data_IF_073843555540
#
_entry.id   IF_073843555540
#
_cell.length_a   1.000
_cell.length_b   1.000
_cell.length_c   1.000
_cell.angle_alpha   90.00
_cell.angle_beta   90.00
_cell.angle_gamma   90.00
#
_symmetry.space_group_name_H-M   'P 1'
#
loop_
_entity.id
_entity.type
_entity.pdbx_description
1 polymer ?
#
# COMPACT_ATOMS: atom_id res chain seq x y z
N UNK A 1 68.57 -24.74 -36.76
CA UNK A 1 69.26 -23.07 -36.32
C UNK A 1 69.48 -22.24 -37.37
N UNK A 2 69.38 -21.16 -36.23
CA UNK A 2 69.90 -19.79 -36.46
C UNK A 2 68.72 -18.96 -36.80
N UNK A 3 68.02 -18.46 -36.42
CA UNK A 3 68.31 -16.46 -35.94
C UNK A 3 67.81 -15.99 -36.32
N UNK A 4 67.16 -14.59 -35.86
CA UNK A 4 67.37 -13.41 -35.89
C UNK A 4 65.92 -12.51 -35.25
N UNK A 5 65.61 -12.71 -33.97
CA UNK A 5 66.02 -11.34 -33.12
C UNK A 5 66.18 -9.87 -33.58
N UNK A 6 64.60 -9.19 -34.08
CA UNK A 6 64.69 -7.67 -34.14
C UNK A 6 63.48 -6.82 -33.25
N UNK A 7 64.31 -6.20 -32.33
CA UNK A 7 63.84 -5.27 -31.15
C UNK A 7 63.43 -3.97 -32.53
N UNK A 8 62.19 -3.90 -32.40
CA UNK A 8 61.36 -2.58 -32.86
C UNK A 8 60.21 -1.43 -31.69
N UNK A 9 61.09 -1.30 -31.10
CA UNK A 9 60.40 -0.27 -29.94
C UNK A 9 59.72 0.91 -30.90
N UNK A 10 58.16 1.21 -30.95
CA UNK A 10 57.91 2.04 -30.77
C UNK A 10 56.47 2.82 -29.98
N UNK A 11 56.71 3.67 -29.39
CA UNK A 11 55.62 4.10 -28.70
C UNK A 11 55.16 5.11 -29.35
N UNK A 12 53.69 4.99 -29.50
CA UNK A 12 52.73 6.63 -29.99
C UNK A 12 51.65 6.21 -29.27
N UNK A 13 51.07 7.40 -28.75
CA UNK A 13 50.11 7.26 -27.71
C UNK A 13 48.83 7.37 -28.63
N UNK A 14 47.51 7.14 -27.72
CA UNK A 14 46.30 7.98 -27.73
C UNK A 14 46.26 8.75 -29.16
N UNK A 15 44.43 8.26 -29.10
CA UNK A 15 43.14 9.11 -28.42
C UNK A 15 42.03 8.01 -29.39
N UNK A 16 41.62 6.83 -28.18
CA UNK A 16 40.21 6.81 -28.35
C UNK A 16 39.41 7.64 -28.19
N UNK A 17 38.73 8.31 -28.87
CA UNK A 17 37.37 9.18 -28.56
C UNK A 17 36.23 8.07 -28.53
N UNK A 18 35.86 8.11 -27.15
CA UNK A 18 34.44 7.31 -26.62
C UNK A 18 33.46 7.60 -26.20
N UNK A 19 32.64 8.06 -26.99
CA UNK A 19 31.27 8.65 -26.62
C UNK A 19 30.53 7.46 -27.41
N UNK A 20 29.37 6.87 -26.72
CA UNK A 20 28.23 7.42 -25.52
C UNK A 20 28.54 6.38 -24.27
N UNK A 21 29.31 7.40 -23.04
CA UNK A 21 28.46 6.16 -22.12
C UNK A 21 27.07 6.51 -21.68
N UNK A 22 26.81 4.84 -22.71
CA UNK A 22 25.47 5.14 -21.53
C UNK A 22 25.31 4.74 -20.10
N UNK A 23 25.33 5.39 -19.37
CA UNK A 23 24.88 5.09 -18.08
C UNK A 23 23.73 3.90 -18.37
N UNK A 24 24.58 2.38 -18.34
CA UNK A 24 23.41 1.61 -17.76
C UNK A 24 23.09 1.64 -16.24
N UNK A 25 22.35 2.50 -16.03
CA UNK A 25 21.52 2.48 -14.77
C UNK A 25 21.50 1.19 -14.10
N UNK A 26 22.34 0.92 -13.38
CA UNK A 26 22.34 0.08 -12.05
C UNK A 26 21.40 0.09 -11.43
N UNK A 27 19.83 -0.35 -12.13
CA UNK A 27 19.11 -0.40 -10.95
C UNK A 27 19.77 -2.02 -9.88
N UNK A 28 19.79 -1.53 -8.98
CA UNK A 28 20.21 -2.48 -7.29
C UNK A 28 18.87 -2.06 -6.73
N UNK A 29 19.09 -3.45 -5.83
CA UNK A 29 17.92 -3.50 -4.51
C UNK A 29 18.30 -1.86 -3.65
N UNK A 30 17.20 -1.36 -3.04
CA UNK A 30 17.59 -0.96 -2.15
C UNK A 30 18.19 -0.62 -1.14
N UNK A 31 19.21 -0.08 -0.27
CA UNK A 31 19.70 -0.84 0.93
C UNK A 31 18.82 -0.79 2.03
N UNK A 32 18.74 -1.67 3.19
CA UNK A 32 17.91 -1.22 4.25
C UNK A 32 18.12 0.31 4.98
N UNK A 33 19.46 0.82 5.03
CA UNK A 33 20.51 2.16 5.47
C UNK A 33 19.63 3.12 4.01
N UNK A 34 19.31 2.87 3.41
CA UNK A 34 18.34 4.47 2.76
C UNK A 34 17.12 4.89 2.92
N UNK A 35 16.16 3.31 3.85
CA UNK A 35 15.19 3.54 4.32
C UNK A 35 14.80 4.28 5.42
N UNK A 36 15.13 5.07 6.19
CA UNK A 36 15.38 5.63 7.16
C UNK A 36 13.82 6.31 7.33
N UNK A 37 13.68 6.44 8.59
CA UNK A 37 12.05 7.88 8.81
C UNK A 37 12.90 9.14 8.57
N UNK A 38 12.29 10.10 7.52
CA UNK A 38 12.48 11.44 7.01
C UNK A 38 12.85 11.20 5.50
N UNK A 39 13.69 10.27 5.34
CA UNK A 39 13.84 9.50 3.70
C UNK A 39 13.24 10.14 2.14
N UNK A 40 13.25 10.93 1.59
CA UNK A 40 12.36 11.51 0.42
C UNK A 40 12.59 10.44 -0.41
N UNK A 41 11.48 10.14 -0.80
CA UNK A 41 10.89 8.64 -1.69
C UNK A 41 10.29 9.18 -3.09
N UNK A 42 10.98 9.01 -4.27
CA UNK A 42 10.58 9.29 -5.70
C UNK A 42 10.33 8.41 -6.48
N UNK A 43 9.65 8.68 -7.90
CA UNK A 43 9.58 7.99 -8.51
C UNK A 43 10.06 7.65 -9.27
N UNK A 44 9.43 6.60 -10.46
CA UNK A 44 10.19 6.00 -11.78
C UNK A 44 11.23 7.59 -12.58
N UNK A 45 9.50 8.05 -12.54
CA UNK A 45 10.30 9.84 -13.02
C UNK A 45 11.01 10.80 -12.55
N UNK A 46 11.61 10.10 -11.28
CA UNK A 46 12.26 10.72 -10.54
C UNK A 46 11.81 12.34 -9.91
N UNK A 47 10.23 11.93 -9.45
CA UNK A 47 9.31 12.98 -8.97
C UNK A 47 9.10 12.50 -7.76
N UNK A 48 9.45 13.63 -6.47
CA UNK A 48 9.10 13.24 -5.48
C UNK A 48 7.76 12.60 -4.74
N UNK A 49 8.01 11.48 -4.25
CA UNK A 49 6.19 11.04 -4.04
C UNK A 49 5.76 11.20 -2.53
N UNK A 50 6.83 10.70 -1.27
CA UNK A 50 7.01 11.29 -0.28
C UNK A 50 7.52 11.17 0.56
N UNK A 51 7.44 10.53 1.65
CA UNK A 51 8.62 10.65 2.68
C UNK A 51 8.62 9.49 3.77
N UNK A 52 9.56 8.31 3.58
CA UNK A 52 8.99 7.55 5.06
C UNK A 52 9.06 7.88 6.65
N UNK A 53 8.00 7.47 6.69
CA UNK A 53 7.56 7.79 7.96
C UNK A 53 7.77 7.03 8.74
N UNK A 54 8.04 5.80 8.84
CA UNK A 54 8.54 4.28 9.40
C UNK A 54 8.87 3.39 8.75
N UNK A 55 10.29 2.67 9.04
CA UNK A 55 10.31 1.23 8.49
C UNK A 55 9.69 0.47 9.75
N UNK A 56 9.53 -0.84 9.19
CA UNK A 56 9.31 -1.91 10.28
C UNK A 56 9.27 -3.07 9.41
N UNK A 57 10.66 -3.64 9.72
CA UNK A 57 11.13 -4.73 9.26
C UNK A 57 11.16 -4.47 7.17
N UNK A 58 10.61 -5.48 6.62
CA UNK A 58 10.35 -5.68 5.49
C UNK A 58 9.13 -4.68 4.92
N UNK A 59 8.37 -3.96 5.85
CA UNK A 59 7.53 -2.68 5.21
C UNK A 59 8.10 -1.06 5.83
N UNK A 60 7.51 -0.46 4.62
CA UNK A 60 7.99 0.78 4.64
C UNK A 60 6.54 1.74 4.52
N UNK A 61 6.37 2.27 5.71
CA UNK A 61 5.25 3.42 5.65
C UNK A 61 6.08 4.71 5.38
N UNK A 62 5.38 5.19 4.15
CA UNK A 62 5.77 6.08 3.10
C UNK A 62 4.42 7.45 3.60
N UNK A 63 4.35 8.71 4.18
CA UNK A 63 4.05 9.79 4.53
C UNK A 63 4.17 10.75 2.92
N UNK A 64 2.42 10.04 2.00
CA UNK A 64 2.28 11.04 0.48
C UNK A 64 1.02 12.03 1.10
N UNK A 65 1.56 13.21 1.41
CA UNK A 65 0.84 14.36 1.03
C UNK A 65 -0.47 14.44 2.25
N UNK A 66 0.18 13.50 3.65
CA UNK A 66 -0.45 13.49 4.77
C UNK A 66 -0.63 11.98 4.42
N UNK A 67 -1.35 11.29 4.02
CA UNK A 67 -1.70 9.89 3.91
C UNK A 67 -0.42 8.78 3.85
N UNK A 68 -0.99 7.41 4.60
CA UNK A 68 0.46 7.12 4.86
C UNK A 68 -0.20 5.60 3.67
N UNK A 69 1.24 5.24 3.27
CA UNK A 69 1.13 4.00 1.97
C UNK A 69 2.15 2.96 2.68
N UNK A 70 1.88 1.72 3.16
CA UNK A 70 2.40 0.89 3.71
C UNK A 70 2.88 0.00 2.37
N UNK A 71 4.40 0.27 1.91
CA UNK A 71 4.96 -0.80 0.43
C UNK A 71 6.21 -1.77 1.52
N UNK A 72 6.07 -3.02 0.92
CA UNK A 72 7.35 -3.59 1.21
C UNK A 72 8.07 -2.86 0.24
N UNK A 73 9.28 -3.63 1.24
CA UNK A 73 10.90 -2.83 1.14
C UNK A 73 11.58 -3.24 -0.70
N UNK A 74 11.03 -4.57 -1.32
CA UNK A 74 11.02 -4.95 -2.61
C UNK A 74 10.37 -3.86 -3.46
N UNK A 75 8.87 -2.83 -3.05
CA UNK A 75 8.83 -2.32 -3.76
C UNK A 75 9.76 -1.30 -4.29
N UNK A 76 10.55 -1.04 -3.45
CA UNK A 76 11.66 0.02 -3.86
C UNK A 76 12.55 -0.02 -4.51
N UNK A 77 13.11 0.91 -5.51
CA UNK A 77 14.39 0.93 -6.78
C UNK A 77 15.41 1.70 -6.23
N UNK A 78 16.35 1.23 -6.74
CA UNK A 78 17.51 2.31 -6.25
C UNK A 78 17.48 3.35 -7.80
N UNK A 79 17.35 4.42 -7.48
CA UNK A 79 17.64 5.62 -8.89
C UNK A 79 18.94 6.68 -8.13
N UNK A 80 19.05 7.46 -9.34
CA UNK A 80 20.35 8.21 -8.81
C UNK A 80 19.78 9.49 -8.19
N UNK A 81 18.59 9.32 -7.85
CA UNK A 81 18.07 10.44 -6.99
C UNK A 81 17.80 10.16 -5.36
N UNK A 82 17.37 8.66 -5.39
CA UNK A 82 17.42 7.88 -4.00
C UNK A 82 16.38 6.90 -4.04
N UNK A 83 15.92 6.44 -3.26
CA UNK A 83 14.92 4.84 -3.49
C UNK A 83 13.84 6.08 -3.62
N UNK A 84 13.34 4.81 -5.19
CA UNK A 84 12.20 5.40 -5.91
C UNK A 84 11.08 3.99 -5.93
N UNK A 85 9.69 4.49 -6.46
CA UNK A 85 8.44 3.15 -6.13
C UNK A 85 8.65 2.67 -7.49
N UNK A 86 8.26 1.92 -7.72
CA UNK A 86 8.44 1.07 -9.22
C UNK A 86 6.81 1.85 -9.86
N UNK A 87 6.19 2.58 -9.44
CA UNK A 87 4.88 2.52 -10.20
C UNK A 87 4.63 4.12 -9.75
N UNK A 88 4.25 5.14 -10.73
CA UNK A 88 4.40 6.63 -10.96
C UNK A 88 3.09 7.13 -9.53
N UNK A 89 3.76 8.18 -8.97
CA UNK A 89 3.12 9.37 -8.28
C UNK A 89 1.97 9.31 -8.75
N UNK A 90 1.52 9.87 -9.77
CA UNK A 90 -0.06 9.99 -10.27
C UNK A 90 -0.72 8.20 -10.02
N UNK A 91 -0.29 7.31 -10.30
CA UNK A 91 -0.99 6.10 -10.02
C UNK A 91 -1.23 5.88 -8.60
N UNK A 92 0.06 6.23 -7.97
CA UNK A 92 -0.25 5.96 -6.44
C UNK A 92 -1.13 7.38 -5.57
N UNK A 93 -1.51 8.15 -6.05
CA UNK A 93 -2.26 9.47 -5.77
C UNK A 93 -3.90 8.88 -6.18
N UNK A 94 -3.67 8.43 -7.41
CA UNK A 94 -5.09 7.89 -7.86
C UNK A 94 -5.53 6.61 -6.52
N UNK A 95 -4.99 5.86 -6.38
CA UNK A 95 -5.07 4.65 -5.38
C UNK A 95 -5.23 5.18 -3.87
N UNK A 96 -4.49 5.92 -3.94
CA UNK A 96 -4.66 6.77 -2.65
C UNK A 96 -6.50 7.48 -2.67
N UNK A 97 -6.34 8.64 -3.46
CA UNK A 97 -8.00 9.29 -3.42
C UNK A 97 -8.90 7.65 -3.54
N UNK A 98 -8.43 6.82 -4.50
CA UNK A 98 -10.12 5.77 -4.59
C UNK A 98 -10.16 5.43 -3.41
N UNK A 99 -9.13 4.68 -2.52
CA UNK A 99 -9.32 4.45 -0.74
C UNK A 99 -9.78 5.39 -0.31
N UNK A 100 -9.42 6.43 0.02
CA UNK A 100 -9.96 7.58 0.31
C UNK A 100 -11.44 7.87 0.06
N UNK A 101 -11.89 7.77 -1.31
CA UNK A 101 -13.31 8.31 -1.68
C UNK A 101 -14.10 6.45 -1.49
N UNK A 102 -13.42 5.48 -1.28
CA UNK A 102 -14.31 3.98 -0.97
C UNK A 102 -14.58 4.41 0.49
N UNK A 103 -13.56 4.83 1.17
CA UNK A 103 -13.39 5.39 2.75
C UNK A 103 -15.19 6.10 2.94
N UNK A 104 -14.89 7.07 2.43
CA UNK A 104 -15.86 8.54 2.36
C UNK A 104 -17.10 8.30 2.14
N UNK A 105 -17.06 7.20 0.92
CA UNK A 105 -18.39 6.36 0.94
C UNK A 105 -19.12 5.21 1.59
N UNK A 106 -18.24 4.81 2.62
CA UNK A 106 -18.88 3.87 3.53
C UNK A 106 -19.27 4.88 4.48
N UNK A 107 -18.35 5.81 5.13
CA UNK A 107 -18.89 7.03 5.95
C UNK A 107 -20.06 7.64 5.71
N UNK A 108 -20.47 7.91 4.84
CA UNK A 108 -21.86 8.81 4.37
C UNK A 108 -22.39 7.63 4.44
N UNK A 109 -22.23 6.06 4.02
CA UNK A 109 -23.42 5.35 4.18
C UNK A 109 -23.62 5.02 5.72
N UNK A 110 -22.46 5.02 6.45
CA UNK A 110 -22.64 4.64 7.81
C UNK A 110 -22.94 5.43 8.82
N UNK A 111 -24.49 5.85 8.46
CA UNK A 111 -25.52 6.38 9.15
C UNK A 111 -26.12 5.17 10.57
N UNK A 112 -26.62 6.18 11.55
CA UNK A 112 -27.99 5.66 12.58
C UNK A 112 -29.29 5.19 11.86
N UNK A 113 -29.37 4.10 11.67
CA UNK A 113 -30.97 3.12 10.88
C UNK A 113 -29.97 2.66 9.80
N UNK A 114 -29.16 2.76 9.17
CA UNK A 114 -28.38 1.72 7.88
C UNK A 114 -28.53 0.76 8.16
N UNK A 115 -28.99 0.54 6.82
CA UNK A 115 -29.18 -1.66 6.72
C UNK A 115 -27.48 -1.62 6.06
N UNK A 116 -27.35 -3.06 6.88
CA UNK A 116 -25.89 -3.61 6.84
C UNK A 116 -26.24 -4.85 6.13
N UNK A 117 -25.93 -5.45 4.70
CA UNK A 117 -26.05 -6.41 4.36
C UNK A 117 -24.75 -7.54 3.96
N UNK A 118 -25.21 -8.88 3.70
CA UNK A 118 -23.98 -9.95 3.56
C UNK A 118 -23.18 -9.56 2.04
N UNK A 119 -22.13 -9.98 2.19
CA UNK A 119 -20.78 -9.41 1.08
C UNK A 119 -21.74 -9.78 -0.41
N UNK A 120 -22.60 -10.97 -0.62
CA UNK A 120 -23.16 -10.80 -1.84
C UNK A 120 -24.82 -9.98 -1.64
N UNK A 121 -24.66 -8.98 -1.07
CA UNK A 121 -25.55 -8.06 -0.60
C UNK A 121 -27.33 -8.82 -0.78
N UNK A 122 -27.50 -10.01 -0.79
CA UNK A 122 -28.73 -10.68 -0.72
C UNK A 122 -29.76 -11.18 0.88
N UNK A 123 -29.07 -10.51 1.43
CA UNK A 123 -29.31 -10.96 2.99
C UNK A 123 -29.05 -9.43 3.76
N UNK A 124 -30.24 -8.86 4.72
CA UNK A 124 -29.94 -7.97 5.18
C UNK A 124 -29.57 -8.14 7.00
N UNK A 125 -28.50 -7.95 7.46
CA UNK A 125 -27.85 -8.76 8.64
C UNK A 125 -28.46 -7.83 9.86
N UNK A 126 -28.89 -6.59 9.68
CA UNK A 126 -28.52 -5.58 10.76
C UNK A 126 -28.98 -4.39 10.29
N UNK A 127 -29.37 -3.73 11.69
CA UNK A 127 -29.66 -1.58 11.46
C UNK A 127 -28.56 -1.50 11.86
N UNK A 128 -27.94 -0.06 11.65
CA UNK A 128 -26.97 0.70 12.46
C UNK A 128 -28.12 1.16 13.62
N UNK A 129 -27.55 0.91 14.65
CA UNK A 129 -28.43 1.78 16.26
C UNK A 129 -27.49 2.92 16.67
N UNK A 130 -26.15 2.68 16.56
CA UNK A 130 -25.12 4.03 16.69
C UNK A 130 -24.36 4.35 16.08
N UNK A 131 -23.01 4.73 15.97
CA UNK A 131 -21.62 5.64 15.62
C UNK A 131 -20.98 5.45 17.08
N UNK A 132 -19.75 5.10 16.81
CA UNK A 132 -19.07 4.88 18.66
C UNK A 132 -17.55 5.20 17.74
N UNK A 133 -16.68 6.35 18.86
CA UNK A 133 -15.29 6.16 17.87
C UNK A 133 -14.60 4.51 18.16
N UNK A 134 -15.07 3.69 18.74
CA UNK A 134 -14.41 1.91 18.21
C UNK A 134 -15.28 1.45 17.11
N UNK A 135 -16.37 2.10 16.53
CA UNK A 135 -16.98 1.76 15.31
C UNK A 135 -18.69 2.00 14.82
N UNK A 136 -19.40 1.01 14.57
CA UNK A 136 -20.67 1.20 15.00
C UNK A 136 -21.66 -0.34 15.40
N UNK A 137 -22.08 0.33 16.30
CA UNK A 137 -23.42 -0.38 17.05
C UNK A 137 -23.93 -0.88 16.27
N UNK A 138 -24.83 -2.57 15.73
CA UNK A 138 -25.50 -2.81 14.91
C UNK A 138 -26.64 -4.11 15.73
N UNK A 139 -27.81 -3.47 15.41
CA UNK A 139 -28.89 -4.48 15.79
C UNK A 139 -29.17 -5.31 14.94
N UNK A 140 -29.04 -6.91 15.17
CA UNK A 140 -29.17 -8.00 14.52
C UNK A 140 -30.31 -8.76 14.67
N UNK A 141 -30.75 -9.33 14.00
CA UNK A 141 -31.56 -10.47 14.47
C UNK A 141 -31.40 -11.60 15.91
N UNK A 142 -30.24 -11.57 16.15
CA UNK A 142 -29.50 -12.28 17.31
C UNK A 142 -29.01 -11.16 18.42
N UNK A 143 -29.36 -9.83 18.64
CA UNK A 143 -29.01 -9.05 19.19
C UNK A 143 -27.83 -8.16 18.64
N UNK A 144 -27.91 -6.85 19.66
CA UNK A 144 -26.94 -5.79 19.15
C UNK A 144 -25.21 -5.95 19.43
N UNK A 145 -24.28 -5.83 18.51
CA UNK A 145 -22.96 -5.83 18.12
C UNK A 145 -22.50 -4.95 18.13
N UNK A 146 -21.01 -4.60 18.35
CA UNK A 146 -20.12 -3.57 17.88
C UNK A 146 -19.10 -3.94 17.03
N UNK A 147 -19.34 -3.66 15.64
CA UNK A 147 -18.39 -3.93 14.87
C UNK A 147 -17.40 -2.60 14.35
N UNK A 148 -16.19 -2.93 14.27
CA UNK A 148 -14.86 -1.91 13.95
C UNK A 148 -15.04 -1.41 12.72
N UNK A 149 -15.21 -0.06 12.05
CA UNK A 149 -15.37 0.72 10.58
C UNK A 149 -14.84 0.11 9.94
N UNK A 150 -13.87 -0.93 9.84
CA UNK A 150 -12.74 -1.99 8.74
C UNK A 150 -14.06 -2.74 8.36
N UNK A 151 -14.54 -3.13 9.22
CA UNK A 151 -15.51 -4.33 8.79
C UNK A 151 -16.12 -4.09 7.64
N UNK A 152 -17.05 -2.67 7.36
CA UNK A 152 -17.98 -2.73 6.92
C UNK A 152 -17.26 -1.94 5.12
N UNK A 153 -17.83 -2.24 4.45
CA UNK A 153 -17.56 -1.49 2.91
C UNK A 153 -18.61 -1.45 2.06
N UNK A 154 -18.61 -0.64 0.97
CA UNK A 154 -19.76 -0.35 0.41
C UNK A 154 -20.25 -1.07 -0.74
N UNK A 155 -21.40 -1.74 -0.82
CA UNK A 155 -21.50 -2.73 -2.24
C UNK A 155 -22.68 -1.94 -2.79
N UNK A 156 -22.87 -2.76 -4.52
CA UNK A 156 -23.90 -1.73 -4.97
C UNK A 156 -25.14 -1.90 -4.55
N UNK A 157 -25.73 -2.79 -3.28
CA UNK A 157 -26.41 -3.17 -2.78
C UNK A 157 -26.57 -2.27 -1.35
N UNK A 158 -25.56 -1.06 -0.83
CA UNK A 158 -25.35 -0.35 -0.13
C UNK A 158 -24.29 -1.01 0.96
N UNK A 159 -24.54 -0.31 2.23
CA UNK A 159 -23.32 -1.08 3.30
C UNK A 159 -23.55 -2.42 3.26
N UNK A 160 -22.75 -2.88 3.46
CA UNK A 160 -22.33 -3.93 3.46
C UNK A 160 -20.73 -4.89 4.56
N UNK A 161 -20.76 -6.50 4.60
CA UNK A 161 -19.72 -6.81 5.53
C UNK A 161 -19.46 -7.94 4.57
N UNK A 162 -17.82 -8.16 4.58
CA UNK A 162 -17.06 -9.10 3.91
C UNK A 162 -17.19 -10.71 4.05
N UNK A 163 -18.42 -11.09 4.83
CA UNK A 163 -19.34 -12.54 5.09
C UNK A 163 -20.74 -12.74 4.59
N UNK A 164 -20.96 -13.80 4.61
CA UNK A 164 -21.90 -14.26 4.16
C UNK A 164 -23.24 -14.46 5.82
N UNK A 165 -24.24 -14.43 5.51
CA UNK A 165 -25.16 -14.08 6.28
C UNK A 165 -24.91 -15.26 7.60
N UNK A 166 -24.73 -16.59 6.80
CA UNK A 166 -24.16 -17.33 7.97
C UNK A 166 -23.40 -17.26 9.08
N UNK A 167 -21.90 -16.95 8.14
CA UNK A 167 -21.16 -16.67 8.69
C UNK A 167 -20.98 -15.38 9.66
N UNK A 168 -22.00 -14.51 9.60
CA UNK A 168 -22.03 -13.43 10.13
C UNK A 168 -23.01 -13.71 11.18
N UNK A 169 -23.97 -14.79 11.43
CA UNK A 169 -24.64 -15.09 12.93
C UNK A 169 -23.78 -15.92 13.68
N UNK A 170 -22.91 -16.44 12.82
CA UNK A 170 -21.94 -17.56 14.15
C UNK A 170 -20.76 -16.80 14.63
N UNK A 171 -20.44 -15.70 13.67
CA UNK A 171 -19.64 -14.66 14.22
C UNK A 171 -20.35 -13.97 15.29
N UNK A 172 -21.77 -13.86 15.08
CA UNK A 172 -22.38 -12.87 16.21
C UNK A 172 -22.59 -13.77 17.44
N UNK A 173 -22.70 -14.99 17.46
CA UNK A 173 -23.56 -15.85 18.72
C UNK A 173 -21.66 -16.12 19.05
N UNK A 174 -20.32 -16.43 18.75
CA UNK A 174 -19.24 -16.57 19.15
C UNK A 174 -19.55 -15.21 19.99
N UNK A 175 -19.28 -14.13 19.08
CA UNK A 175 -18.80 -12.47 19.98
C UNK A 175 -19.67 -12.73 21.29
N UNK A 176 -20.70 -13.04 21.07
CA UNK A 176 -21.74 -12.68 22.74
C UNK A 176 -21.35 -13.88 23.30
N UNK A 177 -20.76 -15.17 23.05
CA UNK A 177 -20.44 -15.93 24.27
C UNK A 177 -18.73 -15.54 24.59
N UNK A 178 -18.22 -15.16 24.27
CA UNK A 178 -16.95 -13.90 24.54
C UNK A 178 -16.99 -13.20 25.45
N UNK A 179 -18.10 -12.17 25.35
CA UNK A 179 -18.35 -10.88 26.41
C UNK A 179 -19.49 -11.29 26.94
N UNK A 180 -19.86 -12.91 27.91
CA UNK A 180 -20.45 -12.75 28.59
C UNK A 180 -19.91 -13.80 29.42
N UNK A 181 -18.51 -13.74 29.70
CA UNK A 181 -17.67 -14.30 30.62
C UNK A 181 -17.27 -13.88 31.78
#
# INVERSE_FOLDING_TARGET
>A
MTRALGLALSLSAAILAASPAQAVQKSGAVAATELTPGTKVYDVDGKEVGTVAKVSGDKVAVAIEGNGLVVPRAAFVRTDKGPALKATKAKILAVLHEAERDAAAVDAALKVGAEVRSADGAAVLGKIKAITPQGAVMTTGEGDITMPRAAFFLAKSGLAVKVTAAQFAEGVKKARQSSGG
#
